data_IF_430349306025
#
_entry.id   IF_430349306025
#
_cell.length_a   1.000
_cell.length_b   1.000
_cell.length_c   1.000
_cell.angle_alpha   90.00
_cell.angle_beta   90.00
_cell.angle_gamma   90.00
#
_symmetry.space_group_name_H-M   'P 1'
#
loop_
_entity.id
_entity.type
_entity.pdbx_description
1 polymer ?
#
# COMPACT_ATOMS: atom_id res chain seq x y z
N UNK A 1 -54.52 41.68 17.98
CA UNK A 1 -54.24 40.85 16.49
C UNK A 1 -52.83 39.68 16.97
N UNK A 2 -53.54 38.60 17.26
CA UNK A 2 -52.27 37.18 17.92
C UNK A 2 -52.42 36.40 16.57
N UNK A 3 -51.36 36.44 16.86
CA UNK A 3 -51.02 35.21 15.27
C UNK A 3 -51.41 33.80 15.98
N UNK A 4 -52.03 33.67 14.55
CA UNK A 4 -51.42 31.93 14.78
C UNK A 4 -50.50 30.99 14.50
N UNK A 5 -50.02 30.77 15.65
CA UNK A 5 -48.64 30.03 15.23
C UNK A 5 -49.24 28.44 14.90
N UNK A 6 -49.26 28.10 13.50
CA UNK A 6 -49.46 26.55 12.89
C UNK A 6 -48.87 25.60 14.02
N UNK A 7 -49.73 24.93 14.60
CA UNK A 7 -49.35 23.65 15.93
C UNK A 7 -48.60 22.44 14.47
N UNK A 8 -47.54 22.27 14.21
CA UNK A 8 -46.83 21.74 13.61
C UNK A 8 -46.90 20.52 13.97
N UNK A 9 -47.61 18.94 14.29
CA UNK A 9 -47.58 18.32 15.34
C UNK A 9 -46.33 17.38 15.02
N UNK A 10 -46.19 16.41 16.21
CA UNK A 10 -45.27 16.05 16.52
C UNK A 10 -44.68 14.87 15.36
N UNK A 11 -45.35 14.39 14.99
CA UNK A 11 -45.25 13.28 13.45
C UNK A 11 -45.01 14.59 12.27
N UNK A 12 -45.34 15.69 11.99
CA UNK A 12 -44.35 16.42 11.16
C UNK A 12 -43.04 16.81 11.16
N UNK A 13 -43.03 17.24 12.56
CA UNK A 13 -41.73 17.52 12.90
C UNK A 13 -40.79 16.53 12.25
N UNK A 14 -41.13 15.21 12.92
CA UNK A 14 -40.43 13.70 12.48
C UNK A 14 -40.02 13.86 11.03
N UNK A 15 -40.76 13.74 10.28
CA UNK A 15 -40.92 13.40 8.82
C UNK A 15 -40.19 14.62 7.88
N UNK A 16 -40.04 15.85 8.60
CA UNK A 16 -39.10 17.32 7.99
C UNK A 16 -37.70 16.90 8.36
N UNK A 17 -37.50 16.63 9.29
CA UNK A 17 -35.83 15.65 10.45
C UNK A 17 -35.67 14.67 9.11
N UNK A 18 -36.45 13.57 8.97
CA UNK A 18 -36.51 12.58 8.10
C UNK A 18 -35.61 13.11 6.41
N UNK A 19 -36.56 14.24 6.32
CA UNK A 19 -36.48 14.67 4.79
C UNK A 19 -35.10 14.85 4.74
N UNK A 20 -34.44 16.25 5.84
CA UNK A 20 -33.77 17.08 5.80
C UNK A 20 -32.12 15.99 5.81
N UNK A 21 -32.41 15.20 6.60
CA UNK A 21 -30.92 14.08 6.59
C UNK A 21 -31.13 13.26 5.28
N UNK A 22 -32.16 13.08 4.48
CA UNK A 22 -31.88 11.92 3.40
C UNK A 22 -31.49 13.32 2.64
N UNK A 23 -32.14 14.54 2.08
CA UNK A 23 -31.33 15.25 1.21
C UNK A 23 -29.70 16.14 1.57
N UNK A 24 -29.39 16.05 3.05
CA UNK A 24 -27.89 15.69 3.15
C UNK A 24 -27.42 14.88 2.47
N UNK A 25 -27.97 13.85 2.76
CA UNK A 25 -27.07 11.99 2.19
C UNK A 25 -26.52 12.38 0.45
N UNK A 26 -27.82 12.68 0.20
CA UNK A 26 -27.90 13.08 -1.51
C UNK A 26 -27.52 14.29 -2.14
N UNK A 27 -26.93 15.30 -1.72
CA UNK A 27 -26.79 16.99 -1.92
C UNK A 27 -24.75 16.65 -1.89
N UNK A 28 -24.49 15.98 -0.31
CA UNK A 28 -23.51 16.16 -0.38
C UNK A 28 -23.09 14.69 -0.53
N UNK A 29 -22.25 14.07 -1.98
CA UNK A 29 -21.59 13.33 -2.00
C UNK A 29 -20.20 13.55 -0.82
N UNK A 30 -20.22 13.44 0.47
CA UNK A 30 -19.21 13.18 1.22
C UNK A 30 -18.42 11.60 0.67
N UNK A 31 -17.55 12.34 0.40
CA UNK A 31 -16.31 11.13 -0.51
C UNK A 31 -16.23 10.43 1.10
N UNK A 32 -17.21 9.22 1.03
CA UNK A 32 -16.58 8.31 1.98
C UNK A 32 -15.41 7.71 1.26
N UNK A 33 -14.23 9.01 1.37
CA UNK A 33 -12.69 8.43 1.39
C UNK A 33 -12.50 6.75 1.81
N UNK A 34 -13.11 5.62 1.42
CA UNK A 34 -13.01 4.54 1.89
C UNK A 34 -11.57 4.13 2.77
N UNK A 35 -11.59 4.42 3.78
CA UNK A 35 -10.63 4.28 4.54
C UNK A 35 -9.82 3.70 4.20
N UNK A 36 -8.87 3.57 3.73
CA UNK A 36 -7.96 2.57 2.92
C UNK A 36 -7.54 1.35 4.36
N UNK A 37 -7.88 0.24 4.69
CA UNK A 37 -8.17 -0.52 5.65
C UNK A 37 -6.64 -1.06 5.86
N UNK A 38 -6.09 -0.66 7.12
CA UNK A 38 -4.62 -0.84 6.71
C UNK A 38 -4.41 -2.54 6.88
N UNK A 39 -3.29 -3.01 6.27
CA UNK A 39 -2.88 -4.95 6.07
C UNK A 39 -1.63 -5.01 6.61
N UNK A 40 -1.69 -5.73 7.94
CA UNK A 40 -0.75 -6.26 8.49
C UNK A 40 0.28 -7.24 7.62
N UNK A 41 1.61 -6.72 6.99
CA UNK A 41 2.13 -7.96 6.23
C UNK A 41 3.19 -8.88 7.17
N UNK A 42 3.08 -10.14 6.74
CA UNK A 42 3.78 -11.28 7.54
C UNK A 42 5.07 -11.12 7.28
N UNK A 43 5.94 -10.94 8.38
CA UNK A 43 7.15 -10.31 8.34
C UNK A 43 8.52 -11.92 8.29
N UNK A 44 8.85 -11.95 7.38
CA UNK A 44 9.73 -13.28 7.47
C UNK A 44 10.74 -13.00 8.65
N UNK A 45 11.52 -13.89 8.94
CA UNK A 45 12.86 -14.11 9.72
C UNK A 45 13.90 -13.90 8.97
N UNK A 46 14.79 -13.13 9.79
CA UNK A 46 15.67 -12.24 9.11
C UNK A 46 17.01 -13.46 8.94
N UNK A 47 16.71 -14.50 7.65
CA UNK A 47 17.32 -15.48 7.09
C UNK A 47 17.97 -14.58 5.59
N UNK A 48 18.30 -13.40 5.06
CA UNK A 48 18.28 -12.91 4.36
C UNK A 48 18.85 -13.84 3.34
N UNK A 49 19.33 -14.84 3.41
CA UNK A 49 20.07 -16.07 2.42
C UNK A 49 19.12 -16.98 1.44
N UNK A 50 18.15 -16.54 2.12
CA UNK A 50 16.68 -18.02 0.86
C UNK A 50 15.89 -17.00 0.44
N UNK A 51 15.90 -16.31 -0.72
CA UNK A 51 14.87 -15.78 -1.72
C UNK A 51 14.26 -16.46 -2.21
N UNK A 52 13.65 -17.26 -1.45
CA UNK A 52 12.91 -18.50 -2.67
C UNK A 52 11.45 -18.58 -2.57
N UNK A 53 10.70 -18.84 -3.38
CA UNK A 53 9.06 -18.93 -3.98
C UNK A 53 8.26 -19.13 -3.08
N UNK A 54 9.37 -20.51 -2.01
CA UNK A 54 8.25 -20.66 -1.18
C UNK A 54 7.66 -20.22 -0.24
N UNK A 55 9.19 -19.55 0.19
CA UNK A 55 9.26 -18.14 1.22
C UNK A 55 8.36 -17.19 0.99
N UNK A 56 8.37 -16.34 -0.44
CA UNK A 56 7.13 -15.66 -1.04
C UNK A 56 6.10 -15.88 -0.70
N UNK A 57 5.75 -17.04 -1.37
CA UNK A 57 4.59 -17.77 -0.96
C UNK A 57 3.38 -18.35 0.25
N UNK A 58 4.69 -18.22 0.88
CA UNK A 58 3.94 -18.66 2.62
C UNK A 58 3.76 -17.15 3.38
N UNK A 59 4.28 -16.10 3.07
CA UNK A 59 4.02 -14.83 3.40
C UNK A 59 3.79 -13.71 3.21
N UNK A 60 3.38 -13.77 1.69
CA UNK A 60 3.33 -12.89 0.73
C UNK A 60 1.63 -12.32 0.30
N UNK A 61 0.93 -11.13 0.59
CA UNK A 61 -0.35 -10.44 0.84
C UNK A 61 -0.28 -10.47 -0.87
N UNK A 62 -1.50 -10.97 -1.37
CA UNK A 62 -1.89 -10.29 -2.80
C UNK A 62 -2.83 -9.55 -2.88
N UNK A 63 -1.59 -8.60 -3.82
CA UNK A 63 -2.62 -6.92 -4.31
C UNK A 63 -3.23 -7.18 -5.69
N UNK A 64 -4.08 -6.43 -6.26
CA UNK A 64 -4.14 -6.18 -7.58
C UNK A 64 -4.04 -4.91 -8.31
N UNK A 65 -3.69 -4.29 -9.42
CA UNK A 65 -3.49 -2.98 -10.14
C UNK A 65 -5.07 -2.48 -9.80
N UNK A 66 -4.83 -0.98 -10.05
CA UNK A 66 -5.77 -0.14 -9.63
C UNK A 66 -5.90 0.15 -8.33
N UNK A 67 -5.78 -1.29 -6.83
CA UNK A 67 -6.43 -0.87 -5.82
C UNK A 67 -5.01 0.10 -5.07
N UNK A 68 -5.25 0.64 -4.23
CA UNK A 68 -4.59 1.31 -3.25
C UNK A 68 -4.58 0.32 -2.00
N UNK A 69 -2.96 0.32 -1.39
CA UNK A 69 -2.78 -0.44 -0.29
C UNK A 69 -2.86 0.38 0.73
N UNK A 70 -2.81 -0.17 2.54
CA UNK A 70 -2.23 0.72 3.85
C UNK A 70 -1.42 -0.41 4.18
N UNK A 71 0.19 -0.72 4.12
CA UNK A 71 0.53 -1.44 4.53
C UNK A 71 1.14 -1.30 6.27
N UNK A 72 1.12 -1.90 7.11
CA UNK A 72 1.65 -1.96 8.48
C UNK A 72 2.75 -3.27 8.28
N UNK A 73 4.24 -3.10 8.44
CA UNK A 73 5.12 -4.18 8.57
C UNK A 73 5.80 -4.08 9.99
N UNK A 74 5.83 -4.84 10.72
CA UNK A 74 6.76 -4.90 11.92
C UNK A 74 7.90 -5.45 11.93
N UNK A 75 8.54 -4.55 12.83
CA UNK A 75 10.07 -4.38 12.41
C UNK A 75 10.68 -5.64 13.62
N UNK A 76 11.61 -6.36 13.29
CA UNK A 76 12.30 -7.10 14.57
C UNK A 76 14.14 -6.81 14.26
N UNK A 77 14.13 -6.64 15.54
CA UNK A 77 15.57 -5.97 15.75
C UNK A 77 15.78 -4.79 14.45
N UNK A 78 15.15 -3.44 14.39
CA UNK A 78 15.44 -2.57 13.95
C UNK A 78 15.12 -3.00 12.20
N UNK A 79 14.88 -4.27 12.01
CA UNK A 79 14.13 -4.68 10.27
C UNK A 79 13.42 -5.41 10.23
N UNK A 80 12.69 -5.04 9.08
CA UNK A 80 11.30 -5.27 8.19
C UNK A 80 11.49 -5.83 6.95
N UNK A 81 10.93 -7.20 7.11
CA UNK A 81 11.73 -8.01 5.46
C UNK A 81 9.95 -8.67 5.61
N UNK A 82 8.87 -8.45 4.04
CA UNK A 82 8.43 -9.20 3.82
C UNK A 82 8.16 -9.48 2.31
N UNK A 83 7.08 -10.16 1.61
CA UNK A 83 6.65 -9.92 0.34
C UNK A 83 5.30 -9.39 0.22
N UNK A 84 4.95 -9.00 -0.95
CA UNK A 84 3.67 -8.98 -1.74
C UNK A 84 3.79 -9.83 -3.13
N UNK A 85 2.78 -10.23 -3.62
CA UNK A 85 2.18 -10.78 -4.43
C UNK A 85 1.56 -9.91 -5.86
N UNK A 86 1.90 -10.02 -7.01
CA UNK A 86 1.05 -9.34 -7.91
C UNK A 86 1.14 -10.26 -8.89
N UNK A 87 -0.52 -10.50 -9.75
CA UNK A 87 -0.12 -11.29 -10.77
C UNK A 87 -0.50 -10.45 -11.80
N UNK A 88 -0.33 -10.11 -13.10
CA UNK A 88 -0.18 -8.97 -14.12
C UNK A 88 -1.72 -10.04 -15.36
N UNK A 89 -2.76 -8.85 -14.83
CA UNK A 89 -4.06 -9.69 -15.65
C UNK A 89 -3.56 -9.27 -16.78
N UNK A 90 -2.82 -8.61 -17.81
CA UNK A 90 -2.85 -8.11 -18.84
C UNK A 90 -1.35 -7.80 -19.26
N UNK A 91 -0.78 -7.82 -20.67
CA UNK A 91 0.28 -7.54 -20.77
C UNK A 91 0.72 -5.80 -21.60
N UNK A 92 1.44 -5.48 -20.30
CA UNK A 92 2.03 -3.87 -20.62
C UNK A 92 3.11 -3.44 -19.05
N UNK A 93 3.22 -2.43 -19.43
CA UNK A 93 4.08 -1.77 -18.26
C UNK A 93 3.15 -1.12 -17.20
N UNK A 94 3.65 -1.69 -16.16
CA UNK A 94 3.12 -1.69 -14.52
C UNK A 94 4.09 -0.95 -13.55
N UNK A 95 3.76 0.23 -12.86
CA UNK A 95 4.12 0.63 -12.30
C UNK A 95 3.89 0.67 -11.00
N UNK A 96 4.57 0.15 -9.69
CA UNK A 96 4.80 -0.24 -8.48
C UNK A 96 4.92 1.01 -7.84
N UNK A 97 4.46 1.42 -6.99
CA UNK A 97 4.49 2.66 -6.09
C UNK A 97 4.51 2.64 -4.53
N UNK A 98 5.85 3.03 -3.93
CA UNK A 98 5.63 3.17 -2.34
C UNK A 98 5.66 4.83 -2.17
N UNK A 99 4.83 5.28 -1.41
CA UNK A 99 4.84 6.22 -0.70
C UNK A 99 4.26 6.35 1.00
N UNK A 100 4.38 7.80 1.22
CA UNK A 100 3.76 8.13 3.08
C UNK A 100 4.75 6.90 3.73
N UNK A 101 5.80 6.58 3.60
CA UNK A 101 6.30 5.76 4.88
C UNK A 101 6.34 6.49 6.22
N UNK A 102 5.94 6.36 6.91
CA UNK A 102 6.26 6.83 8.51
C UNK A 102 6.48 5.26 9.14
N UNK A 103 6.49 5.79 10.82
CA UNK A 103 6.58 5.11 12.22
C UNK A 103 5.16 5.97 13.01
N UNK A 104 5.32 4.99 13.70
CA UNK A 104 4.00 5.79 14.80
C UNK A 104 4.68 6.74 15.88
N UNK A 105 6.36 6.79 15.76
CA UNK A 105 6.28 8.07 16.56
C UNK A 105 6.89 8.61 16.13
N UNK A 106 7.23 8.79 14.95
CA UNK A 106 7.65 10.11 13.70
C UNK A 106 9.16 9.75 13.39
N UNK A 107 9.63 9.20 13.91
CA UNK A 107 11.09 8.64 13.58
C UNK A 107 11.34 8.38 12.60
N UNK A 108 12.87 8.56 12.15
CA UNK A 108 13.26 8.35 10.31
C UNK A 108 12.71 6.87 10.31
N UNK A 109 12.80 6.38 9.18
CA UNK A 109 13.08 5.33 8.70
C UNK A 109 13.33 5.06 7.33
N UNK A 110 13.98 4.17 6.49
CA UNK A 110 14.23 4.27 5.43
C UNK A 110 13.92 2.52 4.79
N UNK A 111 14.31 2.46 3.67
CA UNK A 111 14.55 1.01 3.12
C UNK A 111 14.91 0.76 1.82
N UNK A 112 14.52 -0.37 1.38
CA UNK A 112 14.12 -0.25 -0.23
C UNK A 112 13.20 -1.74 -0.57
N UNK A 113 12.59 -1.51 -1.65
CA UNK A 113 11.74 -2.33 -2.38
C UNK A 113 12.45 -2.76 -3.91
N UNK A 114 12.06 -4.22 -4.22
CA UNK A 114 12.73 -4.77 -5.33
C UNK A 114 11.72 -5.49 -5.92
N UNK A 115 11.60 -6.16 -7.65
CA UNK A 115 10.84 -6.64 -7.99
C UNK A 115 11.28 -8.31 -8.38
N UNK A 116 11.04 -9.12 -8.11
CA UNK A 116 11.72 -10.61 -7.99
C UNK A 116 10.34 -11.76 -9.07
N UNK A 117 10.90 -12.12 -10.02
CA UNK A 117 10.21 -13.34 -10.66
C UNK A 117 11.03 -14.51 -10.07
N UNK A 118 9.93 -15.44 -10.55
CA UNK A 118 11.08 -16.38 -10.24
C UNK A 118 11.79 -17.16 -11.01
N UNK A 119 12.82 -17.69 -10.90
CA UNK A 119 14.15 -18.15 -11.42
C UNK A 119 13.42 -19.40 -12.87
N UNK A 120 14.33 -19.30 -13.62
CA UNK A 120 13.71 -20.05 -14.92
C UNK A 120 13.96 -21.53 -14.42
N UNK A 121 12.93 -22.51 -15.40
CA UNK A 121 13.26 -23.88 -14.98
C UNK A 121 12.54 -24.10 -13.68
N UNK A 122 11.68 -23.76 -12.98
CA UNK A 122 10.92 -24.38 -11.91
C UNK A 122 11.99 -23.81 -10.78
N UNK A 123 13.01 -23.86 -10.65
CA UNK A 123 14.17 -23.51 -9.42
C UNK A 123 13.11 -23.02 -8.31
N UNK A 124 13.24 -23.02 -6.90
CA UNK A 124 12.91 -23.02 -5.92
C UNK A 124 13.35 -21.27 -5.52
N UNK A 125 14.15 -20.70 -6.73
CA UNK A 125 14.28 -19.37 -6.43
C UNK A 125 14.27 -18.17 -6.79
N UNK A 126 14.25 -16.92 -6.10
CA UNK A 126 14.37 -15.65 -6.91
C UNK A 126 15.18 -14.81 -7.25
N UNK A 127 14.64 -14.20 -8.78
CA UNK A 127 15.89 -13.52 -9.41
C UNK A 127 15.04 -11.99 -9.81
N UNK A 128 15.48 -10.88 -9.63
CA UNK A 128 15.11 -9.78 -9.68
C UNK A 128 14.87 -9.46 -11.40
N UNK A 129 13.48 -8.28 -11.33
CA UNK A 129 13.67 -8.06 -12.41
C UNK A 129 14.63 -6.83 -13.23
N UNK A 130 15.26 -7.65 -14.16
CA UNK A 130 15.93 -6.48 -15.02
C UNK A 130 15.43 -5.29 -15.79
N UNK A 131 16.09 -4.41 -16.03
CA UNK A 131 15.70 -3.07 -16.46
C UNK A 131 14.16 -2.21 -16.02
N UNK A 132 14.18 -2.77 -14.73
CA UNK A 132 13.58 -1.79 -13.41
C UNK A 132 13.41 -0.43 -14.03
N UNK A 133 12.63 0.18 -14.66
CA UNK A 133 12.83 1.83 -14.64
C UNK A 133 12.12 2.62 -13.58
N UNK A 134 12.96 3.34 -12.99
CA UNK A 134 12.78 4.40 -11.37
C UNK A 134 12.52 5.61 -11.89
N UNK A 135 11.83 6.74 -10.39
CA UNK A 135 11.64 7.97 -10.40
C UNK A 135 13.01 8.08 -10.12
N UNK A 136 13.58 7.80 -9.07
CA UNK A 136 15.08 8.47 -8.82
C UNK A 136 16.16 7.46 -8.88
N UNK A 137 17.37 8.23 -8.29
CA UNK A 137 18.57 7.19 -8.61
C UNK A 137 18.38 5.87 -7.17
N UNK A 138 19.13 4.99 -7.16
CA UNK A 138 19.09 3.92 -6.30
C UNK A 138 17.85 2.82 -6.62
N UNK A 139 18.27 1.82 -6.49
CA UNK A 139 17.86 0.70 -6.74
C UNK A 139 16.30 0.07 -5.84
N UNK A 140 15.66 1.31 -5.80
CA UNK A 140 14.45 1.05 -4.88
C UNK A 140 14.42 1.75 -3.60
N UNK A 141 15.19 1.94 -3.51
CA UNK A 141 15.32 2.97 -2.02
C UNK A 141 13.95 4.14 -2.05
N UNK A 142 13.96 3.68 -0.36
CA UNK A 142 13.15 5.27 -0.38
C UNK A 142 12.83 5.39 1.33
N UNK A 143 12.58 6.65 1.69
CA UNK A 143 12.47 7.29 2.82
C UNK A 143 11.56 7.84 3.77
N UNK A 144 10.82 7.74 4.70
CA UNK A 144 9.80 8.44 5.29
C UNK A 144 10.27 10.26 5.38
N UNK A 145 11.48 10.83 5.04
CA UNK A 145 12.07 11.77 4.89
C UNK A 145 12.79 12.19 3.91
N UNK A 146 12.40 13.06 3.16
CA UNK A 146 13.67 13.26 1.91
C UNK A 146 14.83 14.09 2.24
N UNK A 147 15.95 13.22 2.52
CA UNK A 147 17.60 13.86 2.80
C UNK A 147 18.56 13.89 1.55
N UNK A 148 18.40 12.85 0.85
CA UNK A 148 19.18 12.53 -0.27
C UNK A 148 18.31 12.08 -1.59
N UNK A 149 18.43 12.74 -2.74
CA UNK A 149 17.53 11.67 -4.08
C UNK A 149 17.92 10.21 -4.14
N UNK A 150 18.85 9.34 -3.83
CA UNK A 150 18.39 8.22 -3.54
C UNK A 150 17.44 7.67 -2.86
N UNK A 151 16.87 8.53 -1.64
CA UNK A 151 15.97 8.39 -0.89
C UNK A 151 14.50 9.18 -0.61
N UNK A 152 14.06 9.31 -1.85
CA UNK A 152 12.87 9.80 -2.04
C UNK A 152 11.60 9.21 -1.02
N UNK A 153 10.30 9.91 -1.11
CA UNK A 153 9.83 10.14 -0.09
C UNK A 153 8.14 9.14 -0.88
N UNK A 154 8.72 8.91 -1.94
CA UNK A 154 7.69 8.48 -2.95
C UNK A 154 8.67 7.63 -4.09
N UNK A 155 8.26 6.33 -4.12
CA UNK A 155 9.75 5.43 -4.93
C UNK A 155 8.65 4.58 -6.03
N UNK A 156 9.20 4.83 -7.27
CA UNK A 156 8.14 4.40 -8.48
C UNK A 156 9.64 3.09 -9.23
N UNK A 157 8.88 2.07 -9.34
CA UNK A 157 9.72 0.95 -9.98
C UNK A 157 8.54 0.55 -10.89
N UNK A 158 9.15 0.75 -12.88
CA UNK A 158 7.98 -0.02 -13.57
C UNK A 158 8.74 -0.86 -14.06
N UNK A 159 8.02 -1.85 -14.69
CA UNK A 159 8.58 -3.06 -15.22
C UNK A 159 7.16 -3.20 -16.25
N UNK A 160 8.14 -4.07 -17.70
CA UNK A 160 6.73 -4.40 -18.76
C UNK A 160 6.85 -6.01 -18.39
N UNK A 161 5.58 -6.17 -18.22
CA UNK A 161 4.93 -7.48 -17.80
C UNK A 161 4.28 -8.22 -18.98
N UNK A 162 4.06 -9.43 -18.84
CA UNK A 162 3.22 -10.42 -19.93
C UNK A 162 1.79 -10.68 -19.13
N UNK A 163 0.77 -10.64 -19.22
CA UNK A 163 -0.24 -11.40 -18.75
C UNK A 163 0.20 -12.85 -18.09
N UNK A 164 -0.19 -13.25 -17.05
CA UNK A 164 0.20 -14.64 -16.15
C UNK A 164 1.00 -13.95 -15.31
N UNK A 165 2.33 -13.25 -15.90
CA UNK A 165 3.41 -12.81 -15.02
C UNK A 165 3.24 -12.56 -13.41
N UNK A 166 3.98 -13.51 -12.94
CA UNK A 166 3.69 -12.99 -11.06
C UNK A 166 5.08 -12.77 -10.81
N UNK A 167 5.05 -11.27 -9.79
CA UNK A 167 5.65 -10.69 -9.47
C UNK A 167 5.69 -10.65 -7.73
N UNK A 168 6.64 -10.59 -6.97
CA UNK A 168 7.26 -11.09 -5.77
C UNK A 168 8.00 -9.87 -5.65
N UNK A 169 7.67 -8.90 -4.98
CA UNK A 169 7.52 -7.49 -4.34
C UNK A 169 8.04 -7.26 -2.94
N UNK A 170 9.38 -7.76 -2.69
CA UNK A 170 10.57 -8.01 -1.91
C UNK A 170 10.36 -6.61 -1.49
N UNK A 171 10.07 -6.24 0.44
CA UNK A 171 10.32 -4.54 1.11
C UNK A 171 11.53 -5.51 2.03
N UNK A 172 12.36 -4.41 2.36
CA UNK A 172 13.08 -4.67 3.20
C UNK A 172 13.10 -3.08 3.68
N UNK A 173 12.89 -3.13 5.11
CA UNK A 173 12.30 -1.68 5.61
C UNK A 173 13.60 -1.46 7.03
N UNK A 174 13.73 -0.37 7.50
CA UNK A 174 15.18 -0.18 8.95
C UNK A 174 14.30 1.11 9.80
N UNK A 175 14.30 0.98 10.64
CA UNK A 175 13.49 1.89 11.65
C UNK A 175 13.81 1.58 13.20
N UNK A 176 15.18 2.10 13.60
CA UNK A 176 15.84 1.70 14.30
C UNK A 176 14.55 1.89 16.14
N UNK A 177 13.66 3.22 16.00
CA UNK A 177 13.24 3.96 17.46
C UNK A 177 11.54 2.94 17.04
N UNK A 178 11.37 1.97 16.41
CA UNK A 178 9.84 1.94 15.68
C UNK A 178 9.37 0.20 15.77
N UNK A 179 8.57 -0.19 16.49
CA UNK A 179 7.88 -1.36 15.81
C UNK A 179 7.65 -2.05 15.20
N UNK A 180 7.24 -1.14 14.47
CA UNK A 180 6.38 -1.21 12.89
C UNK A 180 6.80 -0.22 12.08
N UNK A 181 6.90 -0.03 10.81
CA UNK A 181 6.39 1.01 9.42
C UNK A 181 5.22 0.99 9.15
N UNK A 182 4.15 1.88 8.83
CA UNK A 182 3.46 2.22 7.78
C UNK A 182 3.62 2.72 6.41
N UNK A 183 3.33 2.18 5.36
CA UNK A 183 3.58 2.78 4.37
C UNK A 183 2.15 2.74 3.08
N UNK A 184 2.24 3.57 1.89
CA UNK A 184 1.28 3.36 1.27
C UNK A 184 1.69 2.52 -0.21
N UNK A 185 0.85 1.90 -0.67
CA UNK A 185 1.60 0.96 -1.77
C UNK A 185 0.70 0.20 -3.20
N UNK A 186 0.44 0.75 -4.56
CA UNK A 186 0.10 0.60 -5.35
C UNK A 186 0.54 -0.24 -6.37
N UNK A 187 -0.06 -0.59 -6.91
CA UNK A 187 0.30 -0.67 -9.02
C UNK A 187 -1.03 -0.45 -9.79
N UNK A 188 -0.24 0.67 -10.48
CA UNK A 188 -1.00 0.83 -11.71
C UNK A 188 -0.50 0.91 -13.15
N UNK A 189 -1.24 0.56 -14.26
CA UNK A 189 -1.37 0.38 -15.01
C UNK A 189 -0.87 1.75 -16.00
#
# INVERSE_FOLDING_TARGET
MKNHFLKVSAVAKRFLALALIAALVLTNPLSVEAKTKVKTLKSIKNDVGNLTVSVANSCATEIKAGKSYKFKLKQKNHRGLSYVKFTAPATKDYTFTLSKLSTPNGSYANGFYTLYKQQADGVDGLTSYENIKTNAPGDGYFASRSGNKRFPKTRKQTVSLNAGDTVYIFFDTLAILAKHVTFNFKVSK
#
